data_IF_004702364877
#
_entry.id   IF_004702364877
#
_cell.length_a   1.000
_cell.length_b   1.000
_cell.length_c   1.000
_cell.angle_alpha   90.00
_cell.angle_beta   90.00
_cell.angle_gamma   90.00
#
_symmetry.space_group_name_H-M   'P 1'
#
loop_
_entity.id
_entity.type
_entity.pdbx_description
1 polymer ?
#
# COMPACT_ATOMS: atom_id res chain seq x y z
N UNK A 1 23.80 16.09 3.47
CA UNK A 1 24.00 14.36 3.21
C UNK A 1 23.12 14.26 4.21
N UNK A 2 22.12 14.12 4.48
CA UNK A 2 20.98 13.01 5.02
C UNK A 2 20.81 12.06 3.98
N UNK A 3 21.27 10.81 3.72
CA UNK A 3 20.43 9.93 2.33
C UNK A 3 19.19 10.31 2.69
N UNK A 4 18.39 10.13 1.38
CA UNK A 4 16.95 10.37 0.99
C UNK A 4 16.49 9.75 2.30
N UNK A 5 15.71 10.55 2.78
CA UNK A 5 15.10 10.23 4.16
C UNK A 5 13.62 9.76 3.88
N UNK A 6 13.81 8.12 3.27
CA UNK A 6 12.22 8.08 2.90
C UNK A 6 12.69 6.36 2.70
N UNK A 7 11.31 6.14 2.87
CA UNK A 7 10.92 4.34 2.80
C UNK A 7 10.14 3.82 1.87
N UNK A 8 10.61 3.08 1.44
CA UNK A 8 9.99 1.98 -0.02
C UNK A 8 9.11 1.04 0.57
N UNK A 9 8.06 0.90 0.01
CA UNK A 9 6.70 -0.33 0.40
C UNK A 9 6.55 -0.65 -1.37
N UNK A 10 6.62 -2.00 -1.35
CA UNK A 10 5.66 -2.54 -2.49
C UNK A 10 4.82 -3.42 -2.52
N UNK A 11 3.77 -3.45 -2.98
CA UNK A 11 2.59 -4.80 -2.61
C UNK A 11 2.30 -4.85 -4.07
N UNK A 12 2.35 -6.03 -3.58
CA UNK A 12 1.61 -7.66 -4.66
C UNK A 12 0.97 -7.84 -4.49
N UNK A 13 -0.60 -7.77 -4.96
CA UNK A 13 -1.54 -8.55 -4.81
C UNK A 13 -1.50 -9.84 -5.63
N UNK A 14 -1.60 -10.94 -5.25
CA UNK A 14 -1.63 -12.15 -5.60
C UNK A 14 -3.29 -13.06 -6.12
N UNK A 15 -3.27 -13.44 -7.24
CA UNK A 15 -4.83 -14.42 -7.50
C UNK A 15 -4.58 -15.33 -6.74
N UNK A 16 -5.73 -15.10 -5.96
CA UNK A 16 -6.27 -17.22 -5.29
C UNK A 16 -5.34 -17.46 -4.12
N UNK A 17 -4.45 -16.93 -3.74
CA UNK A 17 -3.70 -17.40 -2.12
C UNK A 17 -4.35 -17.04 -1.65
N UNK A 18 -5.92 -16.74 -1.18
CA UNK A 18 -6.49 -17.08 0.27
C UNK A 18 -5.70 -17.83 1.15
N UNK A 19 -4.83 -17.61 1.76
CA UNK A 19 -4.79 -18.25 2.72
C UNK A 19 -5.94 -18.48 3.59
N UNK A 20 -6.13 -19.08 4.97
CA UNK A 20 -7.29 -19.05 5.85
C UNK A 20 -7.02 -17.82 6.31
N UNK A 21 -5.96 -17.26 6.36
CA UNK A 21 -5.44 -16.12 7.51
C UNK A 21 -6.16 -14.98 6.47
N UNK A 22 -5.99 -14.72 5.18
CA UNK A 22 -6.36 -13.53 4.71
C UNK A 22 -7.92 -13.89 4.38
N UNK A 23 -8.63 -15.24 4.20
CA UNK A 23 -10.22 -15.31 3.92
C UNK A 23 -11.24 -13.95 5.31
N UNK A 24 -10.39 -14.83 6.63
CA UNK A 24 -10.88 -13.53 7.91
C UNK A 24 -10.52 -12.06 7.64
N UNK A 25 -9.36 -11.75 6.42
CA UNK A 25 -9.41 -10.13 6.30
C UNK A 25 -9.79 -9.77 4.92
N UNK A 26 -10.84 -10.71 4.23
CA UNK A 26 -10.69 -10.30 2.66
C UNK A 26 -12.57 -9.58 2.69
N UNK A 27 -13.06 -9.58 3.67
CA UNK A 27 -14.73 -8.29 3.98
C UNK A 27 -14.11 -7.10 3.71
N UNK A 28 -12.65 -6.96 4.92
CA UNK A 28 -12.64 -5.73 5.52
C UNK A 28 -11.23 -4.97 5.60
N UNK A 29 -10.39 -6.18 4.89
CA UNK A 29 -8.61 -5.73 4.66
C UNK A 29 -8.05 -5.44 6.29
N UNK A 30 -8.70 -5.67 7.44
CA UNK A 30 -8.22 -5.40 8.94
C UNK A 30 -6.54 -5.59 9.16
N UNK A 31 -5.67 -6.48 8.88
CA UNK A 31 -4.29 -7.07 8.81
C UNK A 31 -4.08 -6.09 7.56
N UNK A 32 -4.52 -5.99 6.46
CA UNK A 32 -3.79 -4.74 5.36
C UNK A 32 -3.62 -3.30 5.97
N UNK A 33 -4.87 -2.89 6.80
CA UNK A 33 -5.16 -1.87 7.51
C UNK A 33 -4.14 -1.87 8.79
N UNK A 34 -3.45 -2.65 9.77
CA UNK A 34 -3.21 -3.12 10.59
C UNK A 34 -1.64 -3.04 10.23
N UNK A 35 -1.07 -3.25 9.26
CA UNK A 35 0.38 -3.55 8.80
C UNK A 35 0.94 -1.57 8.27
N UNK A 36 -0.45 -1.39 7.41
CA UNK A 36 -0.19 0.18 7.13
C UNK A 36 -0.14 0.91 8.70
N UNK A 37 -0.87 0.61 9.21
CA UNK A 37 -0.64 1.50 10.50
C UNK A 37 0.41 1.29 11.09
N UNK A 38 0.99 0.21 11.29
CA UNK A 38 2.29 -0.08 11.51
C UNK A 38 3.06 0.21 11.37
N UNK A 39 3.45 0.58 9.80
CA UNK A 39 4.39 0.95 8.74
C UNK A 39 4.76 2.65 9.14
N UNK A 40 3.45 3.28 8.62
CA UNK A 40 3.06 4.64 8.75
C UNK A 40 3.70 5.08 10.39
N UNK A 41 3.70 4.43 11.44
CA UNK A 41 3.73 5.09 12.67
C UNK A 41 5.50 4.59 12.99
N UNK A 42 5.89 3.56 12.23
CA UNK A 42 7.57 3.57 12.10
C UNK A 42 8.32 4.39 11.66
N UNK A 43 7.71 4.68 9.95
CA UNK A 43 7.69 6.00 9.63
C UNK A 43 7.94 7.50 10.12
N UNK A 44 6.77 7.71 10.92
CA UNK A 44 6.80 8.77 11.75
C UNK A 44 7.76 8.60 12.95
N UNK A 45 7.69 7.47 13.31
CA UNK A 45 9.28 7.40 14.32
C UNK A 45 10.70 7.65 13.98
N UNK A 46 10.58 6.95 13.17
CA UNK A 46 11.98 7.53 12.47
C UNK A 46 12.44 8.56 11.49
N UNK A 47 11.76 9.72 11.75
CA UNK A 47 11.31 11.38 11.54
C UNK A 47 11.43 10.75 9.38
N UNK A 48 10.89 9.84 9.13
CA UNK A 48 11.05 9.89 7.52
C UNK A 48 10.35 10.81 7.30
N UNK A 49 10.69 11.52 5.80
CA UNK A 49 9.94 12.69 5.27
C UNK A 49 9.08 12.36 4.07
N UNK A 50 9.30 11.22 3.83
CA UNK A 50 8.27 10.79 2.52
C UNK A 50 8.48 9.15 2.38
N UNK A 51 7.25 8.51 1.89
CA UNK A 51 7.24 7.32 1.76
C UNK A 51 6.39 7.08 0.34
N UNK A 52 7.12 6.24 -0.52
CA UNK A 52 7.19 5.95 -1.66
C UNK A 52 6.78 4.36 -1.81
N UNK A 53 6.70 3.98 -2.75
CA UNK A 53 5.83 2.83 -2.94
C UNK A 53 5.52 2.48 -4.61
N UNK A 54 5.38 1.09 -4.99
CA UNK A 54 4.96 0.13 -6.19
C UNK A 54 3.86 -0.89 -5.83
N UNK A 55 2.67 -0.74 -6.62
CA UNK A 55 1.53 -1.78 -6.34
C UNK A 55 1.40 -1.85 -7.25
N UNK A 56 1.07 -3.59 -7.59
CA UNK A 56 0.47 -4.49 -8.35
C UNK A 56 -0.11 -5.17 -8.35
N UNK A 57 -1.63 -5.44 -9.10
CA UNK A 57 -2.84 -5.76 -9.08
C UNK A 57 -3.23 -6.57 -10.00
N UNK A 58 -3.72 -7.60 -10.29
CA UNK A 58 -3.77 -8.83 -11.32
C UNK A 58 -5.59 -8.84 -11.79
N UNK A 59 -6.01 -8.18 -10.87
CA UNK A 59 -8.07 -7.82 -10.82
C UNK A 59 -8.23 -6.68 -10.41
N UNK A 60 -9.30 -5.90 -11.10
CA UNK A 60 -9.76 -4.74 -11.22
C UNK A 60 -10.70 -5.06 -9.96
N UNK A 61 -11.21 -5.80 -9.29
CA UNK A 61 -11.70 -5.72 -8.17
C UNK A 61 -11.28 -5.32 -6.96
N UNK A 62 -9.67 -6.23 -6.81
CA UNK A 62 -8.58 -5.99 -6.09
C UNK A 62 -7.33 -4.90 -6.19
N UNK A 63 -7.57 -4.24 -7.12
CA UNK A 63 -7.18 -3.28 -7.61
C UNK A 63 -8.05 -1.92 -6.90
N UNK A 64 -9.30 -2.21 -7.51
CA UNK A 64 -9.93 -0.90 -6.07
C UNK A 64 -9.87 -1.04 -5.01
N UNK A 65 -10.04 -2.47 -4.07
CA UNK A 65 -9.98 -2.64 -2.54
C UNK A 65 -8.49 -2.23 -2.46
N UNK A 66 -7.55 -2.35 -3.08
CA UNK A 66 -5.65 -1.03 -2.55
C UNK A 66 -6.41 -0.22 -3.15
N UNK A 67 -6.83 1.00 -3.89
CA UNK A 67 -7.32 2.18 -4.15
C UNK A 67 -7.68 2.49 -3.02
N UNK A 68 -8.90 1.85 -2.61
CA UNK A 68 -9.65 2.36 -1.24
C UNK A 68 -8.38 1.99 -0.10
N UNK A 69 -8.17 1.34 0.55
CA UNK A 69 -7.49 1.27 1.78
C UNK A 69 -6.01 2.22 1.21
N UNK A 70 -5.36 2.22 0.37
CA UNK A 70 -4.24 3.45 0.29
C UNK A 70 -4.40 4.58 0.46
N UNK A 71 -5.76 5.05 0.17
CA UNK A 71 -6.56 6.36 -0.34
C UNK A 71 -6.62 6.44 1.12
N UNK A 72 -7.12 5.80 1.68
CA UNK A 72 -7.47 5.89 3.44
C UNK A 72 -6.72 6.54 4.64
N UNK A 73 -5.12 5.91 4.00
CA UNK A 73 -4.24 6.04 4.54
C UNK A 73 -3.40 7.09 3.86
N UNK A 74 -4.04 8.02 3.62
CA UNK A 74 -3.11 9.41 2.77
C UNK A 74 -2.08 9.40 1.55
N UNK A 75 -2.39 8.10 0.78
CA UNK A 75 -1.11 7.31 -0.29
C UNK A 75 -2.24 8.26 -1.15
N UNK A 76 -1.49 9.08 -2.09
CA UNK A 76 -1.66 9.44 -3.32
C UNK A 76 -1.34 8.04 -4.71
N UNK A 77 -2.22 7.81 -5.31
CA UNK A 77 -2.16 6.33 -5.97
C UNK A 77 -1.58 7.06 -7.81
N UNK A 78 -1.15 6.47 -8.51
CA UNK A 78 -0.88 7.37 -9.92
C UNK A 78 -0.84 5.61 -10.67
N UNK A 79 -1.54 5.31 -11.51
CA UNK A 79 -1.60 4.16 -12.12
C UNK A 79 -0.69 4.49 -13.19
N UNK A 80 0.48 3.48 -13.60
CA UNK A 80 1.34 3.50 -15.21
C UNK A 80 0.43 2.80 -16.43
N UNK A 81 0.04 1.86 -15.88
CA UNK A 81 -0.57 0.97 -17.03
C UNK A 81 -1.88 0.60 -16.26
N UNK A 82 -3.12 1.64 -16.80
CA UNK A 82 -4.55 0.98 -16.14
C UNK A 82 -4.92 -0.39 -16.66
N UNK A 83 -4.59 -1.15 -17.62
CA UNK A 83 -5.03 -2.71 -17.87
C UNK A 83 -4.12 -3.63 -17.10
N UNK A 84 -2.79 -3.52 -16.41
CA UNK A 84 -1.51 -4.60 -15.63
C UNK A 84 -2.25 -4.24 -14.22
N UNK A 85 -3.10 -3.18 -13.89
CA UNK A 85 -2.92 -2.82 -12.50
C UNK A 85 -1.65 -2.02 -11.50
N UNK A 86 -1.04 -2.16 -12.46
CA UNK A 86 0.56 -1.57 -12.24
C UNK A 86 0.52 0.06 -11.32
N UNK A 87 1.24 0.49 -10.20
CA UNK A 87 0.95 1.77 -9.99
C UNK A 87 2.19 2.02 -8.95
N UNK A 88 2.02 3.57 -8.91
CA UNK A 88 2.82 3.99 -7.63
C UNK A 88 2.07 4.82 -6.82
N UNK A 89 2.69 4.79 -5.59
CA UNK A 89 2.55 5.30 -4.50
C UNK A 89 2.95 6.22 -3.54
N UNK A 90 2.72 7.28 -3.32
CA UNK A 90 3.29 8.11 -2.58
C UNK A 90 2.67 8.61 -1.08
N UNK A 91 3.23 9.12 -0.15
CA UNK A 91 2.91 9.86 1.09
C UNK A 91 3.91 10.67 0.99
N UNK A 92 3.54 11.91 1.70
CA UNK A 92 4.09 12.84 2.62
C UNK A 92 3.92 12.65 3.64
N UNK A 93 5.02 12.60 4.83
CA UNK A 93 4.67 12.69 6.03
C UNK A 93 4.48 13.77 6.72
N UNK A 94 4.00 13.71 8.05
CA UNK A 94 3.64 15.41 8.66
C UNK A 94 4.90 15.75 9.88
#
# INVERSE_FOLDING_TARGET
NRWDNGMHITVLETLGSESRLAFYDFENMGLAQLALKAFINLATKADIAQVDGTISSFDKVNLTKLRHIFTKFGFTIKLTDPQTGIGKISRKMQ
#
